data_IF_614507957787
#
_entry.id   IF_614507957787
#
_cell.length_a   1.000
_cell.length_b   1.000
_cell.length_c   1.000
_cell.angle_alpha   90.00
_cell.angle_beta   90.00
_cell.angle_gamma   90.00
#
_symmetry.space_group_name_H-M   'P 1'
#
loop_
_entity.id
_entity.type
_entity.pdbx_description
1 polymer ?
#
# COMPACT_ATOMS: atom_id res chain seq x y z
N UNK A 1 -20.21 50.07 1.00
CA UNK A 1 -18.85 49.57 1.11
C UNK A 1 -18.54 48.68 -0.40
N UNK A 2 -17.28 49.30 -1.23
CA UNK A 2 -17.10 49.42 -2.58
C UNK A 2 -16.39 47.75 -2.77
N UNK A 3 -17.15 46.75 -3.72
CA UNK A 3 -16.61 45.09 -3.58
C UNK A 3 -16.07 45.40 -4.73
N UNK A 4 -14.14 45.15 -3.95
CA UNK A 4 -13.20 45.14 -5.30
C UNK A 4 -13.05 43.84 -6.42
N UNK A 5 -13.04 44.37 -7.65
CA UNK A 5 -13.64 42.96 -8.55
C UNK A 5 -12.35 42.52 -8.98
N UNK A 6 -12.55 41.17 -8.20
CA UNK A 6 -10.51 40.67 -8.28
C UNK A 6 -11.11 40.24 -10.35
N UNK A 7 -10.19 40.84 -10.70
CA UNK A 7 -10.36 40.50 -12.13
C UNK A 7 -9.24 38.84 -11.95
N UNK A 8 -9.96 37.72 -12.43
CA UNK A 8 -9.81 36.94 -12.96
C UNK A 8 -8.51 36.46 -14.34
N UNK A 9 -8.26 37.20 -14.65
CA UNK A 9 -7.75 37.20 -15.55
C UNK A 9 -6.61 37.52 -15.67
N UNK A 10 -5.93 38.15 -14.87
CA UNK A 10 -4.56 38.34 -15.19
C UNK A 10 -3.36 36.92 -15.18
N UNK A 11 -3.69 35.94 -14.59
CA UNK A 11 -2.61 34.54 -14.29
C UNK A 11 -3.52 33.48 -15.52
N UNK A 12 -4.20 33.94 -16.63
CA UNK A 12 -4.32 32.81 -17.69
C UNK A 12 -3.23 32.38 -18.30
N UNK A 13 -1.83 33.21 -18.64
CA UNK A 13 -1.08 32.79 -19.12
C UNK A 13 -0.45 31.57 -18.23
N UNK A 14 -0.36 31.77 -16.99
CA UNK A 14 0.24 30.49 -15.75
C UNK A 14 -0.68 29.44 -15.92
N UNK A 15 -1.62 29.56 -16.22
CA UNK A 15 -3.12 28.61 -16.14
C UNK A 15 -2.93 27.66 -17.62
N UNK A 16 -2.41 28.63 -18.92
CA UNK A 16 -2.20 27.54 -19.88
C UNK A 16 -0.67 26.96 -19.98
N UNK A 17 0.07 27.74 -19.38
CA UNK A 17 1.63 26.68 -19.01
C UNK A 17 0.89 25.39 -18.51
N UNK A 18 0.27 25.98 -17.47
CA UNK A 18 0.39 24.51 -16.34
C UNK A 18 -0.46 23.62 -16.84
N UNK A 19 -1.55 24.17 -17.81
CA UNK A 19 -2.43 22.89 -18.72
C UNK A 19 -1.61 22.26 -19.77
N UNK A 20 -0.07 22.87 -20.62
CA UNK A 20 0.03 22.00 -21.48
C UNK A 20 1.40 21.41 -20.89
N UNK A 21 2.09 21.70 -19.75
CA UNK A 21 2.61 20.88 -18.48
C UNK A 21 1.76 19.64 -18.08
N UNK A 22 0.87 19.91 -17.71
CA UNK A 22 0.19 18.73 -17.29
C UNK A 22 -0.58 17.83 -18.24
N UNK A 23 -0.83 18.10 -19.79
CA UNK A 23 -1.22 16.91 -21.19
C UNK A 23 0.09 16.26 -21.25
N UNK A 24 1.08 17.08 -21.44
CA UNK A 24 2.75 16.29 -21.36
C UNK A 24 2.70 15.40 -20.58
N UNK A 25 2.78 15.57 -19.07
CA UNK A 25 2.65 14.84 -18.00
C UNK A 25 1.68 13.69 -18.20
N UNK A 26 0.45 13.93 -18.24
CA UNK A 26 -0.57 13.00 -18.47
C UNK A 26 -0.61 12.04 -19.71
N UNK A 27 0.08 12.69 -20.72
CA UNK A 27 0.53 11.61 -22.47
C UNK A 27 1.47 10.54 -21.77
N UNK A 28 2.84 10.78 -21.06
CA UNK A 28 3.57 10.75 -20.77
C UNK A 28 3.38 9.72 -19.64
N UNK A 29 2.36 9.78 -18.63
CA UNK A 29 1.93 8.43 -18.08
C UNK A 29 1.28 7.81 -18.60
N UNK A 30 0.16 7.51 -19.27
CA UNK A 30 -0.73 7.43 -20.24
C UNK A 30 0.32 5.76 -20.98
N UNK A 31 1.55 6.28 -21.77
CA UNK A 31 2.24 5.68 -22.06
C UNK A 31 2.51 4.96 -21.80
N UNK A 32 3.36 4.73 -20.69
CA UNK A 32 3.54 4.39 -19.59
C UNK A 32 2.99 2.77 -19.14
N UNK A 33 1.80 3.69 -18.59
CA UNK A 33 0.41 2.66 -18.40
C UNK A 33 -0.11 1.64 -19.30
N UNK A 34 -0.25 2.28 -20.65
CA UNK A 34 -0.18 0.89 -21.62
C UNK A 34 1.15 0.17 -21.95
N UNK A 35 1.96 0.42 -22.00
CA UNK A 35 3.06 -0.45 -21.76
C UNK A 35 3.18 -1.56 -20.28
N UNK A 36 2.26 -1.36 -19.23
CA UNK A 36 2.20 -2.47 -18.58
C UNK A 36 1.09 -2.83 -18.44
N UNK A 37 2.03 -5.02 -18.43
CA UNK A 37 1.05 -6.00 -19.01
C UNK A 37 1.05 -6.88 -17.43
N UNK A 38 -0.56 -6.65 -17.19
CA UNK A 38 -0.91 -7.10 -15.79
C UNK A 38 -1.88 -8.45 -16.31
N UNK A 39 -1.62 -9.71 -15.55
CA UNK A 39 -2.44 -10.82 -16.09
C UNK A 39 -2.89 -11.05 -14.08
N UNK A 40 -4.38 -11.06 -13.65
CA UNK A 40 -4.92 -11.56 -12.97
C UNK A 40 -5.30 -12.69 -12.52
N UNK A 41 -4.80 -13.76 -11.88
CA UNK A 41 -5.29 -15.00 -12.17
C UNK A 41 -5.87 -15.03 -10.55
N UNK A 42 -7.01 -15.27 -10.74
CA UNK A 42 -8.22 -16.38 -9.77
C UNK A 42 -7.21 -17.27 -9.48
N UNK A 43 -7.26 -17.47 -7.63
CA UNK A 43 -6.81 -18.60 -7.03
C UNK A 43 -8.12 -19.57 -6.96
N UNK A 44 -7.49 -20.67 -7.41
CA UNK A 44 -8.72 -22.25 -7.64
C UNK A 44 -7.74 -23.24 -6.88
N UNK A 45 -8.36 -24.01 -6.16
CA UNK A 45 -7.43 -25.29 -5.44
C UNK A 45 -7.68 -26.33 -6.55
N UNK A 46 -8.16 -26.52 -7.21
CA UNK A 46 -7.97 -27.89 -7.98
C UNK A 46 -7.68 -27.58 -9.47
N UNK A 47 -6.81 -26.40 -10.28
CA UNK A 47 -6.39 -26.15 -11.04
C UNK A 47 -4.91 -25.82 -11.12
N UNK A 48 -3.92 -26.56 -11.89
CA UNK A 48 -2.79 -26.31 -12.24
C UNK A 48 -2.96 -25.77 -13.60
N UNK A 49 -2.32 -24.20 -13.69
CA UNK A 49 -2.57 -23.21 -14.77
C UNK A 49 -1.12 -22.91 -15.25
N UNK A 50 -0.73 -23.40 -16.59
CA UNK A 50 0.91 -23.04 -16.75
C UNK A 50 0.65 -21.48 -17.42
N UNK A 51 1.38 -20.45 -16.85
CA UNK A 51 1.04 -19.24 -17.61
C UNK A 51 2.37 -18.75 -18.59
N UNK A 52 1.48 -18.34 -19.39
CA UNK A 52 2.73 -17.91 -20.55
C UNK A 52 3.38 -16.48 -20.02
N UNK A 53 4.76 -16.23 -19.76
CA UNK A 53 4.72 -15.23 -19.28
C UNK A 53 5.86 -14.41 -20.46
N UNK A 54 5.54 -13.24 -20.93
CA UNK A 54 6.54 -12.60 -22.36
C UNK A 54 8.01 -12.39 -21.52
N UNK A 55 8.94 -11.83 -22.58
CA UNK A 55 10.19 -11.51 -22.52
C UNK A 55 10.68 -10.48 -21.23
N UNK A 56 11.41 -10.18 -19.87
CA UNK A 56 11.10 -9.05 -19.51
C UNK A 56 10.96 -9.14 -17.94
N UNK A 57 11.28 -8.23 -16.75
CA UNK A 57 11.04 -8.81 -15.23
C UNK A 57 9.97 -8.51 -15.21
N UNK A 58 9.41 -9.83 -14.03
CA UNK A 58 8.27 -10.01 -13.63
C UNK A 58 8.34 -9.42 -12.24
N UNK A 59 6.94 -9.18 -11.70
CA UNK A 59 6.86 -8.79 -10.58
C UNK A 59 5.39 -9.80 -10.23
N UNK A 60 5.22 -10.43 -9.07
CA UNK A 60 4.33 -11.31 -9.02
C UNK A 60 3.58 -10.84 -7.51
N UNK A 61 2.40 -9.93 -7.44
CA UNK A 61 2.03 -9.94 -6.52
C UNK A 61 0.49 -10.78 -5.99
N UNK A 62 0.12 -10.97 -4.72
CA UNK A 62 -0.78 -11.70 -3.93
C UNK A 62 -1.91 -10.77 -3.46
N UNK A 63 -3.06 -10.89 -4.09
CA UNK A 63 -4.09 -9.94 -4.21
C UNK A 63 -4.90 -10.72 -3.18
N UNK A 64 -5.30 -9.79 -1.81
CA UNK A 64 -6.13 -10.72 -0.90
C UNK A 64 -7.45 -10.02 -0.49
N UNK A 65 -8.55 -9.95 -1.02
CA UNK A 65 -9.46 -9.52 -0.57
C UNK A 65 -10.16 -9.38 0.78
N UNK A 66 -11.30 -7.98 1.04
CA UNK A 66 -11.66 -8.44 2.51
C UNK A 66 -11.13 -8.64 3.93
N UNK A 67 -9.58 -8.12 3.72
CA UNK A 67 -8.72 -7.86 4.25
C UNK A 67 -8.59 -6.82 5.03
N UNK A 68 -8.68 -6.28 6.16
CA UNK A 68 -8.83 -5.01 6.84
C UNK A 68 -7.85 -4.70 7.31
N UNK A 69 -6.75 -4.53 6.47
CA UNK A 69 -5.33 -4.10 7.45
C UNK A 69 -5.16 -2.75 7.64
N UNK A 70 -5.85 -1.61 7.20
CA UNK A 70 -6.23 -0.80 7.85
C UNK A 70 -6.78 -0.05 9.10
N UNK A 71 -7.54 -1.18 9.56
CA UNK A 71 -7.97 -1.02 10.89
C UNK A 71 -7.37 -0.29 11.49
N UNK A 72 -7.36 0.79 12.91
CA UNK A 72 -6.42 1.45 13.44
C UNK A 72 -5.98 0.17 14.67
N UNK A 73 -6.46 -0.53 15.20
CA UNK A 73 -6.58 -1.92 15.95
C UNK A 73 -5.20 -2.92 15.45
N UNK A 74 -5.62 -3.11 13.85
CA UNK A 74 -4.85 -4.16 13.33
C UNK A 74 -3.46 -3.57 13.45
N UNK A 75 -3.38 -2.23 12.58
CA UNK A 75 -2.31 -1.41 12.36
C UNK A 75 -1.34 -1.00 13.26
N UNK A 76 -1.85 -0.70 14.60
CA UNK A 76 -1.27 -0.56 15.96
C UNK A 76 -0.68 -2.03 16.50
N UNK A 77 -1.21 -2.75 16.10
CA UNK A 77 -0.80 -4.52 16.68
C UNK A 77 0.64 -5.19 16.45
N UNK A 78 1.48 -4.29 16.47
CA UNK A 78 2.74 -5.03 16.11
C UNK A 78 4.27 -4.32 17.12
N UNK A 79 4.62 -4.96 17.53
CA UNK A 79 5.76 -4.34 18.25
C UNK A 79 7.05 -3.95 17.54
N UNK A 80 7.51 -2.93 17.01
CA UNK A 80 8.88 -2.32 16.62
C UNK A 80 10.18 -2.78 17.48
N UNK A 81 10.00 -2.57 18.82
CA UNK A 81 11.18 -3.25 19.62
C UNK A 81 12.00 -3.87 19.52
N UNK A 82 10.48 -5.46 19.10
CA UNK A 82 11.09 -6.49 18.45
C UNK A 82 11.44 -7.01 17.63
N UNK A 83 11.28 -6.01 16.12
CA UNK A 83 11.25 -6.12 14.99
C UNK A 83 12.86 -4.99 14.91
N UNK A 84 13.13 -4.80 15.85
CA UNK A 84 14.33 -4.42 16.15
C UNK A 84 15.48 -4.75 16.90
N UNK A 85 15.12 -6.05 17.37
CA UNK A 85 16.44 -7.30 17.35
C UNK A 85 16.51 -6.89 19.15
N UNK A 86 15.21 -6.21 19.78
CA UNK A 86 15.35 -5.97 21.16
C UNK A 86 14.23 -7.40 22.08
N UNK A 87 15.22 -7.67 22.84
CA UNK A 87 14.64 -9.34 23.73
C UNK A 87 13.83 -8.44 25.03
N UNK A 88 13.98 -7.58 25.99
CA UNK A 88 14.08 -7.09 27.06
C UNK A 88 13.32 -6.12 27.13
N UNK A 89 12.62 -5.62 27.88
CA UNK A 89 11.71 -4.44 28.48
C UNK A 89 11.05 -4.50 27.41
N UNK A 90 9.99 -5.17 26.78
CA UNK A 90 9.01 -5.11 25.92
C UNK A 90 7.81 -4.63 26.21
N UNK A 91 6.86 -3.67 25.89
CA UNK A 91 5.78 -3.25 25.99
C UNK A 91 5.06 -3.66 25.01
N UNK A 92 4.05 -4.29 25.14
CA UNK A 92 3.45 -5.56 24.48
C UNK A 92 1.88 -5.23 24.44
N UNK A 93 1.49 -4.03 25.41
CA UNK A 93 0.11 -3.39 25.25
C UNK A 93 -0.91 -3.35 24.39
N UNK A 94 0.19 -3.05 23.15
CA UNK A 94 -0.48 -2.76 21.88
C UNK A 94 -1.29 -4.39 21.16
N UNK A 95 -0.32 -5.29 21.03
CA UNK A 95 -0.17 -6.20 20.89
C UNK A 95 -1.34 -7.67 21.10
N UNK A 96 -1.88 -6.96 22.35
CA UNK A 96 -2.99 -7.44 22.24
C UNK A 96 -4.02 -8.21 21.87
N UNK A 97 -4.20 -9.44 21.76
CA UNK A 97 -4.20 -10.77 22.31
C UNK A 97 -3.21 -11.47 22.26
N UNK A 98 -2.22 -11.46 21.34
CA UNK A 98 -0.69 -11.47 20.56
C UNK A 98 0.25 -11.38 21.45
N UNK A 99 0.29 -11.11 22.27
CA UNK A 99 0.82 -10.58 23.28
C UNK A 99 1.98 -11.56 24.11
N UNK A 100 1.41 -12.46 24.45
CA UNK A 100 1.64 -13.74 25.10
C UNK A 100 0.97 -14.94 25.02
N UNK A 101 1.45 -15.75 25.48
CA UNK A 101 1.24 -17.25 25.38
C UNK A 101 2.39 -18.08 26.59
N UNK A 102 1.07 -18.54 27.37
CA UNK A 102 1.96 -19.41 28.95
C UNK A 102 3.12 -18.64 29.49
N UNK A 103 2.72 -17.24 29.56
CA UNK A 103 3.51 -16.64 30.18
C UNK A 103 4.68 -15.82 29.54
N UNK A 104 5.23 -16.64 28.11
CA UNK A 104 6.09 -16.40 27.75
C UNK A 104 5.72 -15.60 26.11
N UNK A 105 6.56 -14.08 26.38
CA UNK A 105 5.96 -13.06 24.88
C UNK A 105 6.27 -13.57 23.90
N UNK A 106 5.47 -13.33 22.97
CA UNK A 106 5.19 -13.80 21.45
C UNK A 106 6.22 -12.61 20.34
N UNK A 107 7.09 -13.90 19.90
CA UNK A 107 8.19 -12.94 18.99
C UNK A 107 8.22 -13.59 17.49
N UNK A 108 7.95 -12.58 16.81
CA UNK A 108 7.35 -11.59 17.08
C UNK A 108 5.51 -11.68 17.26
N UNK A 109 5.44 -10.02 18.40
CA UNK A 109 4.41 -10.11 18.72
C UNK A 109 3.03 -9.51 18.04
N UNK A 110 1.81 -9.63 18.26
CA UNK A 110 0.71 -8.77 17.44
C UNK A 110 -0.14 -9.24 16.60
N UNK A 111 -1.25 -9.04 16.15
CA UNK A 111 -2.24 -9.60 15.34
C UNK A 111 -1.19 -8.88 14.12
N UNK A 112 -0.30 -8.47 13.57
CA UNK A 112 -0.13 -7.94 12.27
C UNK A 112 1.13 -9.18 11.94
N UNK A 113 1.83 -9.50 12.54
CA UNK A 113 2.68 -10.92 12.73
C UNK A 113 2.24 -11.85 12.80
N UNK A 114 1.01 -12.13 13.22
CA UNK A 114 0.28 -13.14 13.78
C UNK A 114 -0.98 -13.91 12.20
N UNK A 115 -0.98 -12.98 11.53
CA UNK A 115 -1.55 -12.90 10.47
C UNK A 115 -1.17 -13.06 8.86
N UNK A 116 0.36 -13.00 9.19
CA UNK A 116 1.08 -13.39 8.09
C UNK A 116 0.60 -14.30 7.13
N UNK A 117 0.93 -13.95 5.21
CA UNK A 117 0.62 -14.71 4.15
C UNK A 117 1.71 -15.91 4.63
N UNK A 118 1.19 -17.27 4.58
CA UNK A 118 2.11 -18.35 4.27
C UNK A 118 1.53 -19.57 3.80
#
# INVERSE_FOLDING_TARGET
GTYKHHSAFNNWRVLAILGVFSLILGGVSLGVYIGLQTQNIKYDSNMKRRVFMTEGTHYLYIEIEQFFQNSLSYSKSINYDQLNGKTSDLNLKDCEPYAYKDEKPYYPAGLVANTYFQ
#
